data_IF_327842894712
#
_entry.id   IF_327842894712
#
_cell.length_a   1.000
_cell.length_b   1.000
_cell.length_c   1.000
_cell.angle_alpha   90.00
_cell.angle_beta   90.00
_cell.angle_gamma   90.00
#
_symmetry.space_group_name_H-M   'P 1'
#
loop_
_entity.id
_entity.type
_entity.pdbx_description
1 polymer ?
#
# COMPACT_ATOMS: atom_id res chain seq x y z
N UNK A 1 44.87 -25.52 -10.85
CA UNK A 1 45.51 -25.61 -9.68
C UNK A 1 44.76 -24.75 -8.45
N UNK A 2 43.95 -24.53 -8.58
CA UNK A 2 43.31 -25.68 -7.75
C UNK A 2 44.11 -25.04 -5.79
N UNK A 3 43.34 -24.93 -4.57
CA UNK A 3 42.04 -24.76 -4.33
C UNK A 3 41.66 -23.69 -3.20
N UNK A 4 40.44 -23.09 -2.94
CA UNK A 4 39.22 -23.67 -2.09
C UNK A 4 40.17 -23.90 -0.91
N UNK A 5 39.64 -23.05 0.23
CA UNK A 5 38.22 -22.70 0.94
C UNK A 5 38.15 -23.59 2.54
N UNK A 6 38.40 -22.81 3.45
CA UNK A 6 38.25 -23.19 4.67
C UNK A 6 37.26 -22.63 5.77
N UNK A 7 36.94 -23.07 6.66
CA UNK A 7 35.03 -22.93 6.92
C UNK A 7 34.65 -21.75 7.39
N UNK A 8 33.69 -21.38 7.14
CA UNK A 8 32.46 -20.54 8.16
C UNK A 8 32.30 -21.68 9.30
N UNK A 9 32.41 -21.21 10.54
CA UNK A 9 31.92 -21.58 11.87
C UNK A 9 30.56 -21.52 12.26
N UNK A 10 30.20 -23.13 12.32
CA UNK A 10 28.84 -23.55 12.76
C UNK A 10 28.54 -22.80 13.86
N UNK A 11 27.42 -21.92 13.45
CA UNK A 11 26.08 -21.62 14.69
C UNK A 11 25.11 -22.62 14.64
N UNK A 12 25.41 -23.12 15.89
CA UNK A 12 24.42 -24.19 15.99
C UNK A 12 22.89 -23.33 16.06
N UNK A 13 22.12 -23.76 14.95
CA UNK A 13 20.73 -24.07 15.22
C UNK A 13 19.92 -25.20 15.80
N UNK A 14 20.19 -24.47 17.64
CA UNK A 14 19.64 -25.44 18.16
C UNK A 14 17.42 -25.47 17.86
N UNK A 15 17.52 -26.54 16.65
CA UNK A 15 16.05 -26.77 16.55
C UNK A 15 15.41 -27.17 17.97
N UNK A 16 14.30 -26.55 18.52
CA UNK A 16 13.50 -27.36 19.70
C UNK A 16 12.68 -28.67 19.26
N UNK A 17 13.27 -29.79 19.88
CA UNK A 17 12.59 -30.84 19.92
C UNK A 17 11.21 -30.97 20.38
N UNK A 18 10.44 -30.82 19.33
CA UNK A 18 9.23 -31.20 19.29
C UNK A 18 8.22 -32.54 19.59
N UNK A 19 9.02 -32.88 20.96
CA UNK A 19 8.59 -34.05 21.38
C UNK A 19 7.83 -33.96 22.61
N UNK A 20 6.37 -34.31 22.59
CA UNK A 20 5.49 -33.76 23.49
C UNK A 20 4.58 -32.44 24.58
N UNK A 21 3.70 -32.12 22.82
CA UNK A 21 2.46 -31.32 23.17
C UNK A 21 1.67 -32.23 22.82
N UNK A 22 0.57 -33.06 23.60
CA UNK A 22 -0.47 -33.52 22.74
C UNK A 22 -1.37 -32.55 21.89
N UNK A 23 -1.86 -33.68 20.89
CA UNK A 23 -2.72 -33.24 19.84
C UNK A 23 -4.14 -32.62 20.39
N UNK A 24 -5.11 -31.96 19.34
CA UNK A 24 -6.71 -31.50 19.68
C UNK A 24 -6.76 -30.35 20.82
N UNK A 25 -7.08 -29.25 20.25
CA UNK A 25 -8.52 -28.51 20.45
C UNK A 25 -7.73 -26.67 20.55
N UNK A 26 -6.46 -26.38 19.91
CA UNK A 26 -6.28 -25.07 20.22
C UNK A 26 -6.25 -24.66 18.45
N UNK A 27 -6.45 -24.70 17.88
CA UNK A 27 -6.61 -24.51 16.15
C UNK A 27 -7.89 -23.88 15.24
N UNK A 28 -8.84 -23.94 15.94
CA UNK A 28 -10.27 -23.08 15.43
C UNK A 28 -10.11 -22.12 15.36
N UNK A 29 -9.65 -21.65 16.46
CA UNK A 29 -9.55 -19.81 16.60
C UNK A 29 -9.13 -19.16 15.34
N UNK A 30 -7.54 -19.29 15.26
CA UNK A 30 -6.92 -18.02 14.52
C UNK A 30 -7.43 -18.20 12.55
N UNK A 31 -8.11 -19.87 12.26
CA UNK A 31 -8.88 -19.15 11.23
C UNK A 31 -9.63 -17.98 10.87
N UNK A 32 -10.53 -17.56 11.99
CA UNK A 32 -11.36 -16.67 11.95
C UNK A 32 -11.38 -15.62 11.91
N UNK A 33 -9.93 -15.10 12.99
CA UNK A 33 -9.48 -13.84 12.96
C UNK A 33 -9.45 -12.85 11.93
N UNK A 34 -9.13 -13.67 10.95
CA UNK A 34 -8.13 -12.92 9.65
C UNK A 34 -9.65 -12.61 8.69
N UNK A 35 -10.40 -13.30 9.07
CA UNK A 35 -11.78 -12.94 7.71
C UNK A 35 -12.75 -12.02 7.99
N UNK A 36 -12.95 -11.17 8.73
CA UNK A 36 -13.82 -10.62 8.92
C UNK A 36 -14.75 -9.54 8.14
N UNK A 37 -13.55 -8.86 7.70
CA UNK A 37 -13.74 -7.50 6.60
C UNK A 37 -13.31 -6.79 5.37
N UNK A 38 -13.70 -8.01 4.52
CA UNK A 38 -13.25 -7.42 2.91
C UNK A 38 -14.06 -8.00 2.13
N UNK A 39 -15.37 -7.24 2.01
CA UNK A 39 -16.40 -8.29 0.81
C UNK A 39 -16.05 -6.87 -0.66
N UNK A 40 -15.03 -7.81 -1.82
CA UNK A 40 -15.09 -6.68 -2.83
C UNK A 40 -13.65 -8.15 -3.67
N UNK A 41 -14.68 -8.36 -4.66
CA UNK A 41 -14.52 -9.72 -5.57
C UNK A 41 -12.95 -9.53 -6.22
N UNK A 42 -12.26 -9.59 -5.23
CA UNK A 42 -10.93 -10.32 -5.46
C UNK A 42 -10.77 -11.70 -4.95
N UNK A 43 -11.72 -12.29 -4.07
CA UNK A 43 -11.53 -13.77 -3.53
C UNK A 43 -11.53 -14.83 -4.56
N UNK A 44 -11.42 -14.66 -5.32
CA UNK A 44 -11.17 -15.80 -6.54
C UNK A 44 -10.54 -16.87 -6.93
N UNK A 45 -8.89 -15.81 -6.50
CA UNK A 45 -7.55 -16.54 -6.72
C UNK A 45 -6.75 -16.74 -5.36
N UNK A 46 -7.03 -16.02 -4.57
CA UNK A 46 -6.15 -16.24 -3.08
C UNK A 46 -7.25 -17.57 -2.11
N UNK A 47 -8.35 -17.46 -2.09
CA UNK A 47 -9.31 -18.83 -1.36
C UNK A 47 -9.12 -20.28 -2.17
N UNK A 48 -8.90 -19.97 -3.56
CA UNK A 48 -8.74 -21.24 -4.04
C UNK A 48 -7.50 -22.13 -3.81
N UNK A 49 -6.27 -21.09 -3.58
CA UNK A 49 -5.11 -21.79 -3.27
C UNK A 49 -4.90 -22.33 -1.80
N UNK A 50 -5.40 -21.10 -0.92
CA UNK A 50 -5.14 -21.65 0.68
C UNK A 50 -5.95 -22.41 1.31
N UNK A 51 -7.05 -22.77 1.07
CA UNK A 51 -7.85 -23.82 1.99
C UNK A 51 -7.23 -25.24 1.22
N UNK A 52 -6.84 -25.59 0.32
CA UNK A 52 -6.44 -27.08 -0.13
C UNK A 52 -4.63 -26.78 0.04
N UNK A 53 -4.09 -26.24 -0.07
CA UNK A 53 -2.62 -26.47 0.19
C UNK A 53 -2.54 -26.00 2.12
N UNK A 54 -3.77 -26.44 2.60
CA UNK A 54 -2.97 -26.88 3.90
C UNK A 54 -1.83 -26.88 4.33
N UNK A 55 -0.62 -26.66 5.67
CA UNK A 55 0.36 -27.37 5.74
C UNK A 55 0.35 -28.51 5.92
N UNK A 56 -0.29 -29.24 5.83
CA UNK A 56 -0.73 -30.73 5.78
C UNK A 56 -0.73 -31.20 4.83
N UNK A 57 -1.32 -30.91 3.44
CA UNK A 57 -1.12 -31.08 2.01
C UNK A 57 0.12 -30.90 1.82
N UNK A 58 1.06 -29.82 1.77
CA UNK A 58 2.21 -29.51 1.62
C UNK A 58 3.08 -30.51 1.94
N UNK A 59 2.87 -30.75 3.08
CA UNK A 59 4.50 -31.22 4.00
C UNK A 59 4.50 -33.04 3.52
N UNK A 60 2.76 -33.24 3.21
CA UNK A 60 2.27 -35.28 2.91
C UNK A 60 2.03 -35.76 2.04
N UNK A 61 1.34 -34.68 0.85
CA UNK A 61 0.86 -35.36 -0.13
C UNK A 61 1.77 -35.03 -1.40
N UNK A 62 1.59 -36.20 -2.66
CA UNK A 62 2.00 -36.03 -4.17
C UNK A 62 0.86 -34.69 -4.92
N UNK A 63 1.71 -33.80 -6.00
CA UNK A 63 0.90 -33.16 -6.39
C UNK A 63 -0.53 -34.02 -7.19
N UNK A 64 -0.28 -35.40 -7.69
CA UNK A 64 -1.99 -36.01 -8.05
C UNK A 64 -2.74 -35.86 -7.21
N UNK A 65 -2.27 -36.47 -5.30
CA UNK A 65 -3.04 -36.33 -4.43
C UNK A 65 -3.83 -34.96 -3.97
N UNK A 66 -2.59 -33.99 -3.96
CA UNK A 66 -3.38 -32.42 -4.16
C UNK A 66 -4.43 -32.09 -5.18
N UNK A 67 -3.98 -32.59 -6.47
CA UNK A 67 -5.39 -32.40 -7.53
C UNK A 67 -6.73 -32.85 -7.14
N UNK A 68 -6.61 -34.06 -6.80
CA UNK A 68 -7.93 -35.03 -6.41
C UNK A 68 -8.49 -34.54 -5.36
N UNK A 69 -7.87 -33.77 -4.31
CA UNK A 69 -8.85 -33.21 -3.21
C UNK A 69 -8.86 -32.14 -3.93
N UNK A 70 -8.48 -31.15 -4.06
CA UNK A 70 -8.90 -29.79 -4.61
C UNK A 70 -10.14 -30.30 -6.12
N UNK A 71 -10.35 -30.80 -6.67
CA UNK A 71 -11.52 -31.42 -7.43
C UNK A 71 -12.51 -31.70 -6.52
N UNK A 72 -12.51 -32.57 -5.42
CA UNK A 72 -13.29 -32.90 -4.33
C UNK A 72 -14.18 -31.60 -3.82
N UNK A 73 -12.52 -30.72 -3.07
CA UNK A 73 -13.42 -29.81 -2.29
C UNK A 73 -14.15 -28.58 -3.39
N UNK A 74 -13.88 -28.47 -4.58
CA UNK A 74 -14.45 -27.32 -5.73
C UNK A 74 -15.63 -28.08 -6.42
N UNK A 75 -16.01 -29.10 -6.32
CA UNK A 75 -17.18 -30.07 -6.97
C UNK A 75 -16.75 -29.58 -8.08
N UNK A 76 -15.39 -29.92 -8.57
CA UNK A 76 -15.25 -30.00 -10.01
C UNK A 76 -15.77 -31.38 -10.97
N UNK A 77 -16.69 -31.23 -11.41
CA UNK A 77 -17.44 -31.96 -12.45
C UNK A 77 -16.25 -32.72 -14.01
N UNK A 78 -15.24 -32.08 -14.33
CA UNK A 78 -14.70 -31.94 -15.32
C UNK A 78 -13.18 -32.16 -15.35
N UNK A 79 -12.50 -32.76 -15.57
CA UNK A 79 -10.82 -33.23 -15.16
C UNK A 79 -9.83 -32.13 -15.81
N UNK A 80 -10.44 -31.15 -16.83
CA UNK A 80 -10.07 -30.06 -17.37
C UNK A 80 -10.25 -28.76 -16.66
N UNK A 81 -11.39 -29.12 -16.02
CA UNK A 81 -11.88 -27.54 -14.86
C UNK A 81 -10.66 -27.63 -13.73
N UNK A 82 -10.02 -28.65 -13.38
CA UNK A 82 -9.15 -29.06 -12.38
C UNK A 82 -7.54 -28.46 -12.88
N UNK A 83 -6.89 -26.90 -11.90
CA UNK A 83 -5.72 -27.12 -12.63
C UNK A 83 -4.99 -28.03 -12.73
N UNK A 84 -3.52 -27.74 -13.81
CA UNK A 84 -2.95 -28.30 -14.29
C UNK A 84 -1.90 -29.07 -13.04
N UNK A 85 -1.67 -30.41 -12.99
CA UNK A 85 -0.40 -31.08 -12.09
C UNK A 85 0.90 -30.24 -11.63
N UNK A 86 1.13 -29.33 -13.17
CA UNK A 86 2.45 -28.45 -12.75
C UNK A 86 2.24 -27.32 -12.15
N UNK A 87 1.00 -26.48 -12.56
CA UNK A 87 0.48 -25.78 -12.06
C UNK A 87 0.53 -25.57 -9.97
N UNK A 88 0.39 -27.06 -9.87
CA UNK A 88 -0.01 -27.67 -8.33
C UNK A 88 1.59 -27.53 -7.93
N UNK A 89 2.46 -28.00 -8.93
CA UNK A 89 3.41 -28.39 -8.24
C UNK A 89 4.53 -27.22 -8.19
N UNK A 90 4.09 -26.07 -8.79
CA UNK A 90 4.42 -24.53 -8.78
C UNK A 90 3.86 -23.89 -7.56
N UNK A 91 2.61 -24.09 -7.10
CA UNK A 91 2.70 -23.56 -6.37
C UNK A 91 3.28 -24.45 -4.62
N UNK A 92 3.00 -25.07 -4.64
CA UNK A 92 4.03 -26.21 -3.68
C UNK A 92 4.97 -25.58 -3.45
N UNK A 93 6.13 -25.49 -4.45
CA UNK A 93 7.24 -24.87 -4.80
C UNK A 93 7.11 -23.37 -4.03
N UNK A 94 6.18 -22.82 -4.31
CA UNK A 94 6.93 -21.54 -4.07
C UNK A 94 5.93 -21.40 -2.15
N UNK A 95 5.06 -22.17 -2.11
CA UNK A 95 5.00 -22.34 -0.59
C UNK A 95 5.68 -22.55 0.38
N UNK A 96 6.41 -23.14 -0.11
CA UNK A 96 7.45 -24.26 0.79
C UNK A 96 9.07 -23.10 0.70
N UNK A 97 9.61 -21.95 -0.50
CA UNK A 97 10.12 -21.17 -0.25
C UNK A 97 9.89 -20.01 0.43
N UNK A 98 8.72 -19.50 0.00
CA UNK A 98 8.15 -17.85 0.71
C UNK A 98 7.53 -18.00 1.48
N UNK A 99 6.49 -19.60 2.03
CA UNK A 99 5.77 -19.61 2.81
C UNK A 99 4.18 -18.74 2.18
N UNK A 100 4.08 -18.28 1.10
CA UNK A 100 2.65 -17.63 0.26
C UNK A 100 2.73 -18.48 -0.64
N UNK A 101 1.39 -18.80 -1.60
CA UNK A 101 1.32 -18.93 -2.71
C UNK A 101 1.07 -17.50 -3.90
N UNK A 102 0.83 -15.98 -3.06
CA UNK A 102 0.57 -15.11 -4.05
C UNK A 102 2.08 -14.49 -4.72
N UNK A 103 1.28 -14.42 -6.14
CA UNK A 103 2.13 -13.79 -6.93
C UNK A 103 3.42 -12.66 -6.49
N UNK A 104 4.78 -12.89 -6.74
CA UNK A 104 5.13 -12.00 -6.51
C UNK A 104 5.04 -10.32 -7.44
N UNK A 105 5.51 -9.13 -6.56
CA UNK A 105 5.25 -7.79 -7.22
C UNK A 105 5.83 -7.84 -9.12
N UNK A 106 4.81 -7.58 -9.60
CA UNK A 106 5.70 -7.68 -10.98
C UNK A 106 5.99 -6.79 -11.09
N UNK A 107 6.79 -6.73 -12.19
CA UNK A 107 8.22 -5.12 -12.16
C UNK A 107 7.16 -4.18 -13.03
N UNK A 108 6.53 -4.60 -14.11
CA UNK A 108 5.58 -3.88 -14.88
C UNK A 108 6.73 -3.58 -15.69
N UNK A 109 5.61 -2.12 -16.83
CA UNK A 109 6.83 -1.89 -17.96
C UNK A 109 7.16 -0.72 -17.29
N UNK A 110 8.41 -0.40 -17.38
CA UNK A 110 9.67 0.40 -16.84
C UNK A 110 8.33 2.01 -17.57
N UNK A 111 8.76 2.66 -16.52
CA UNK A 111 8.49 4.13 -17.05
C UNK A 111 9.15 4.74 -17.73
N UNK A 112 9.26 5.50 -18.16
CA UNK A 112 9.97 6.61 -19.48
C UNK A 112 10.07 7.65 -19.13
N UNK A 113 9.00 8.24 -19.13
CA UNK A 113 8.57 9.68 -18.82
C UNK A 113 8.27 10.12 -17.24
N UNK A 114 8.15 9.79 -16.40
CA UNK A 114 8.59 9.41 -14.59
C UNK A 114 9.55 9.03 -14.10
N UNK A 115 10.35 9.40 -14.44
CA UNK A 115 12.02 9.39 -13.85
C UNK A 115 12.01 10.32 -12.44
N UNK A 116 12.60 9.59 -11.57
CA UNK A 116 12.72 10.29 -10.19
C UNK A 116 13.49 12.07 -10.55
N UNK A 117 14.31 12.10 -11.74
CA UNK A 117 14.62 13.23 -12.15
C UNK A 117 13.68 14.35 -12.71
N UNK A 118 12.78 13.99 -13.66
CA UNK A 118 11.43 14.66 -13.99
C UNK A 118 10.55 15.02 -12.59
N UNK A 119 10.56 14.21 -11.73
CA UNK A 119 9.71 14.48 -10.50
C UNK A 119 10.43 15.86 -9.79
N UNK A 120 11.71 15.41 -9.53
CA UNK A 120 12.20 16.33 -8.61
C UNK A 120 12.30 18.07 -9.63
N UNK A 121 12.28 17.81 -10.92
CA UNK A 121 12.51 19.10 -11.95
C UNK A 121 11.46 19.78 -11.49
N UNK A 122 10.21 18.98 -11.88
CA UNK A 122 8.61 19.39 -11.26
C UNK A 122 8.62 19.92 -9.93
N UNK A 123 9.21 19.36 -9.30
CA UNK A 123 8.89 19.88 -7.50
C UNK A 123 9.59 21.06 -7.53
N UNK A 124 10.78 21.20 -8.11
CA UNK A 124 11.74 22.58 -7.90
C UNK A 124 10.58 23.78 -8.21
N UNK A 125 10.51 23.20 -9.95
CA UNK A 125 9.49 24.17 -10.71
C UNK A 125 8.17 24.94 -9.88
N UNK A 126 7.78 23.55 -9.15
CA UNK A 126 6.61 24.20 -7.78
C UNK A 126 6.43 24.97 -7.32
N UNK A 127 7.87 24.80 -6.45
CA UNK A 127 8.50 25.64 -5.37
C UNK A 127 8.41 26.53 -5.73
N UNK A 128 9.47 27.10 -6.81
CA UNK A 128 9.95 28.22 -7.33
C UNK A 128 8.38 28.95 -7.50
N UNK A 129 7.24 28.71 -8.32
CA UNK A 129 6.21 29.27 -9.06
C UNK A 129 5.08 28.23 -8.73
N UNK A 130 4.55 28.67 -7.73
CA UNK A 130 2.54 27.31 -7.60
C UNK A 130 1.81 28.32 -8.26
N UNK A 131 1.87 29.67 -9.19
CA UNK A 131 0.57 29.83 -9.73
C UNK A 131 0.86 29.77 -11.72
N UNK A 132 1.92 29.11 -11.77
CA UNK A 132 2.09 28.79 -12.88
C UNK A 132 0.99 27.09 -13.60
N UNK A 133 0.29 27.78 -14.83
CA UNK A 133 -0.04 26.84 -15.20
C UNK A 133 0.34 25.24 -15.80
N UNK A 134 0.25 24.74 -15.86
CA UNK A 134 0.60 23.19 -16.34
C UNK A 134 0.98 23.19 -17.81
N UNK A 135 0.27 23.87 -18.94
CA UNK A 135 0.56 24.08 -20.01
C UNK A 135 2.00 25.01 -20.14
N UNK A 136 1.79 26.28 -19.54
CA UNK A 136 3.49 26.46 -19.47
C UNK A 136 4.47 26.55 -18.45
N UNK A 137 4.58 25.26 -17.46
CA UNK A 137 5.45 24.86 -16.71
C UNK A 137 5.47 23.48 -17.79
N UNK A 138 4.97 22.97 -18.28
CA UNK A 138 5.16 21.51 -19.77
C UNK A 138 6.44 22.44 -20.81
N UNK A 139 6.05 23.30 -21.13
CA UNK A 139 6.59 23.99 -22.48
C UNK A 139 8.01 24.83 -21.62
N UNK A 140 8.27 25.00 -20.42
CA UNK A 140 9.73 25.43 -19.45
C UNK A 140 10.36 24.38 -19.13
N UNK A 141 9.69 22.96 -19.40
CA UNK A 141 10.62 22.15 -18.62
C UNK A 141 10.59 21.29 -19.60
N UNK A 142 10.15 21.54 -20.95
CA UNK A 142 10.42 20.37 -22.38
C UNK A 142 9.44 18.94 -22.10
N UNK A 143 8.10 18.80 -20.77
CA UNK A 143 7.69 17.92 -19.99
C UNK A 143 6.22 17.53 -21.24
N UNK A 144 5.58 16.83 -21.45
CA UNK A 144 4.42 16.85 -22.44
C UNK A 144 3.16 16.51 -20.93
N UNK A 145 2.49 17.58 -21.29
CA UNK A 145 1.38 17.83 -20.26
C UNK A 145 0.91 16.64 -19.36
N UNK A 146 0.66 15.91 -19.94
CA UNK A 146 0.13 14.24 -19.99
C UNK A 146 0.71 13.98 -18.30
N UNK A 147 1.80 13.72 -18.96
CA UNK A 147 3.15 13.15 -17.56
C UNK A 147 3.02 14.41 -16.49
N UNK A 148 3.15 15.67 -16.62
CA UNK A 148 3.23 16.89 -15.87
C UNK A 148 2.41 16.25 -14.93
N UNK A 149 0.77 16.74 -15.50
CA UNK A 149 -0.43 16.47 -14.63
C UNK A 149 -0.30 15.19 -13.80
N UNK A 150 0.43 13.52 -14.13
CA UNK A 150 0.25 12.64 -13.37
C UNK A 150 1.68 12.76 -12.91
N UNK A 151 2.80 13.35 -13.34
CA UNK A 151 3.42 13.66 -11.51
C UNK A 151 2.54 14.70 -10.45
N UNK A 152 2.05 15.68 -10.85
CA UNK A 152 1.46 16.57 -9.93
C UNK A 152 0.09 15.78 -9.00
N UNK A 153 -0.64 14.58 -9.80
CA UNK A 153 -1.44 14.07 -9.21
C UNK A 153 -1.03 12.93 -8.19
N UNK A 154 -0.21 12.33 -8.79
CA UNK A 154 -0.02 10.57 -8.09
C UNK A 154 1.94 11.22 -7.03
N UNK A 155 2.71 11.74 -7.27
CA UNK A 155 3.29 12.01 -6.38
C UNK A 155 3.37 13.04 -5.64
N UNK A 156 3.48 13.94 -5.65
CA UNK A 156 2.70 15.16 -4.23
C UNK A 156 0.94 15.02 -4.90
N UNK A 157 0.26 14.98 -3.55
CA UNK A 157 -1.43 15.23 -3.74
C UNK A 157 -1.30 17.07 -3.81
N UNK A 158 -1.18 17.32 -5.02
CA UNK A 158 -1.39 19.03 -5.05
C UNK A 158 -3.04 18.92 -5.61
N UNK A 159 -3.55 19.58 -5.22
CA UNK A 159 -4.92 20.65 -5.44
C UNK A 159 -5.09 21.21 -6.43
N UNK A 160 -5.76 21.63 -7.42
CA UNK A 160 -6.32 22.53 -8.39
C UNK A 160 -6.53 23.83 -7.29
N UNK A 161 -5.89 24.21 -7.91
CA UNK A 161 -6.11 26.09 -7.22
C UNK A 161 -7.70 26.42 -7.25
N UNK A 162 -7.85 26.94 -6.13
CA UNK A 162 -9.35 27.29 -5.84
C UNK A 162 -9.19 28.50 -5.78
N UNK A 163 -10.03 29.46 -6.17
CA UNK A 163 -9.73 31.12 -5.91
C UNK A 163 -10.67 31.56 -4.97
N UNK A 164 -10.14 31.90 -3.90
CA UNK A 164 -10.31 32.72 -2.28
C UNK A 164 -10.51 34.13 -2.82
N UNK A 165 -12.03 34.48 -2.59
CA UNK A 165 -12.23 36.10 -2.75
C UNK A 165 -12.28 36.31 -1.13
N UNK A 166 -10.91 37.76 -1.11
CA UNK A 166 -10.53 37.78 0.34
C UNK A 166 -10.55 39.18 0.08
N UNK A 167 -10.45 39.81 1.28
CA UNK A 167 -10.89 41.40 1.07
C UNK A 167 -9.30 41.75 1.59
N UNK A 168 -9.15 42.78 0.32
CA UNK A 168 -7.42 43.43 0.58
C UNK A 168 -7.28 43.77 1.24
N UNK A 169 -6.42 43.72 2.51
CA UNK A 169 -5.56 43.58 3.70
C UNK A 169 -4.43 45.31 3.49
N UNK A 170 -4.59 45.83 4.02
CA UNK A 170 -3.97 47.48 3.41
C UNK A 170 -2.76 47.05 4.83
N UNK A 171 -1.36 47.81 4.03
CA UNK A 171 -0.36 47.60 4.86
C UNK A 171 -0.24 47.89 6.72
N UNK A 172 -0.88 48.82 7.01
CA UNK A 172 -1.33 49.08 8.45
C UNK A 172 -2.24 48.07 9.11
N UNK A 173 -2.83 46.87 8.30
CA UNK A 173 -3.87 46.28 8.74
C UNK A 173 -3.14 45.18 9.60
N UNK A 174 -2.20 44.64 9.33
CA UNK A 174 -1.15 43.48 9.95
C UNK A 174 -0.74 44.04 11.51
N UNK A 175 -0.69 44.97 11.50
CA UNK A 175 0.23 45.93 12.87
C UNK A 175 -1.11 45.79 13.52
N UNK A 176 -2.41 46.62 13.48
CA UNK A 176 -3.40 46.58 13.82
C UNK A 176 -3.84 45.49 14.05
N UNK A 177 -4.46 44.37 13.44
CA UNK A 177 -4.84 42.61 13.77
C UNK A 177 -3.69 42.54 15.18
N UNK A 178 -2.59 42.51 14.91
CA UNK A 178 -1.72 41.88 15.45
C UNK A 178 -1.54 42.05 16.72
N UNK A 179 -1.73 43.13 17.07
CA UNK A 179 -1.95 44.09 18.12
C UNK A 179 -3.08 43.41 19.26
N UNK A 180 -4.10 44.01 18.35
CA UNK A 180 -5.79 43.25 18.36
C UNK A 180 -6.08 41.95 19.03
N UNK A 181 -4.61 40.89 18.71
CA UNK A 181 -5.02 39.74 18.71
C UNK A 181 -4.08 39.29 19.96
N UNK A 182 -3.10 40.05 20.33
CA UNK A 182 -2.49 39.88 21.34
C UNK A 182 -3.03 40.80 22.70
N UNK A 183 -3.63 41.24 22.47
CA UNK A 183 -4.40 42.52 23.89
C UNK A 183 -5.69 41.53 24.11
N UNK A 184 -6.29 40.93 23.11
CA UNK A 184 -7.24 40.08 23.46
C UNK A 184 -6.81 38.20 24.39
N UNK A 185 -5.28 38.13 23.39
CA UNK A 185 -4.96 37.11 24.45
C UNK A 185 -4.81 37.05 25.63
N UNK A 186 -4.16 38.46 25.78
CA UNK A 186 -3.60 38.86 27.47
C UNK A 186 -4.84 39.10 28.32
N UNK A 187 -6.08 39.86 27.67
CA UNK A 187 -7.18 39.93 28.62
C UNK A 187 -8.42 39.15 28.73
N UNK A 188 -7.98 37.58 27.89
CA UNK A 188 -9.13 36.50 28.05
C UNK A 188 -8.06 35.09 28.07
N UNK A 189 -8.17 34.90 29.21
CA UNK A 189 -7.44 33.42 29.63
C UNK A 189 -8.53 32.21 28.96
N UNK A 190 -10.00 32.58 29.12
CA UNK A 190 -10.94 31.66 29.05
C UNK A 190 -12.48 32.74 28.42
N UNK A 191 -13.00 32.18 27.03
CA UNK A 191 -13.90 32.62 26.20
C UNK A 191 -14.88 32.47 26.95
N UNK A 192 -15.43 32.09 28.20
CA UNK A 192 -16.81 31.26 29.05
C UNK A 192 -17.27 32.96 28.85
N UNK A 193 -16.91 33.91 29.21
CA UNK A 193 -17.71 35.34 28.98
C UNK A 193 -17.97 36.19 28.21
N UNK A 194 -17.93 35.71 27.13
CA UNK A 194 -17.64 36.54 25.52
C UNK A 194 -18.76 36.37 24.48
N UNK A 195 -19.99 37.42 24.56
CA UNK A 195 -20.57 36.97 23.25
C UNK A 195 -20.67 37.89 22.40
N UNK A 196 -20.52 37.32 21.22
CA UNK A 196 -20.69 37.67 19.66
C UNK A 196 -21.61 37.73 19.04
N UNK A 197 -22.02 38.91 18.39
CA UNK A 197 -22.59 39.39 17.64
C UNK A 197 -22.70 40.02 16.21
N UNK A 198 -22.86 39.87 15.21
CA UNK A 198 -23.14 40.12 14.14
C UNK A 198 -23.92 40.28 13.28
N UNK A 199 -24.28 41.30 12.59
CA UNK A 199 -25.47 41.35 11.48
C UNK A 199 -25.28 41.05 10.01
N UNK A 200 -26.08 40.18 9.53
CA UNK A 200 -26.23 40.30 8.13
C UNK A 200 -27.11 41.12 7.30
N UNK A 201 -26.48 41.82 6.22
CA UNK A 201 -26.85 42.88 5.61
C UNK A 201 -27.76 41.36 4.47
N UNK A 202 -29.10 41.53 4.14
CA UNK A 202 -29.59 41.35 3.15
C UNK A 202 -29.51 41.83 1.83
#
# INVERSE_FOLDING_TARGET
>A
MDERGAPAAARESVLPSFANIGCYETFDLFSCYYYSHCRNSFFSKLDRAMKIITPRTVYNYSAPVARRKFREHHNLRRFNDCSNIQTIKNWIHKFKETGSTLDKQRSGRPRTSRTEENIDLVRESVRENPTQSIRKRSRALNLPGSTLQRILRKNKKFHPYEIQFVQKLKDTDATIRLNFANEIMNRFTLFNNVLFSDAVAA
#
